data_IF_075730019165
#
_entry.id   IF_075730019165
#
_cell.length_a   1.000
_cell.length_b   1.000
_cell.length_c   1.000
_cell.angle_alpha   90.00
_cell.angle_beta   90.00
_cell.angle_gamma   90.00
#
_symmetry.space_group_name_H-M   'P 1'
#
loop_
_entity.id
_entity.type
_entity.pdbx_description
1 polymer ?
#
# COMPACT_ATOMS: atom_id res chain seq x y z
N UNK A 1 -32.00 16.90 -3.37
CA UNK A 1 -30.27 16.18 -2.61
C UNK A 1 -29.97 15.30 -3.69
N UNK A 2 -28.95 15.79 -4.14
CA UNK A 2 -28.44 14.44 -5.82
C UNK A 2 -27.19 14.08 -5.14
N UNK A 3 -27.40 12.77 -4.31
CA UNK A 3 -26.23 12.22 -4.10
C UNK A 3 -26.01 10.99 -5.67
N UNK A 4 -24.95 11.73 -5.90
CA UNK A 4 -24.22 11.02 -6.85
C UNK A 4 -23.45 9.83 -6.24
N UNK A 5 -23.69 8.91 -6.43
CA UNK A 5 -23.27 7.57 -5.70
C UNK A 5 -22.09 7.50 -6.28
N UNK A 6 -20.92 7.64 -5.04
CA UNK A 6 -19.41 7.81 -5.35
C UNK A 6 -19.60 6.70 -5.57
N UNK A 7 -18.37 5.88 -6.72
CA UNK A 7 -17.56 5.00 -7.39
C UNK A 7 -17.45 4.11 -6.17
N UNK A 8 -18.30 2.87 -5.81
CA UNK A 8 -18.14 2.61 -4.57
C UNK A 8 -15.92 1.73 -5.08
N UNK A 9 -15.56 1.30 -6.36
CA UNK A 9 -14.19 1.32 -6.39
C UNK A 9 -13.38 1.96 -6.20
N UNK A 10 -13.60 3.40 -5.99
CA UNK A 10 -12.31 4.10 -5.23
C UNK A 10 -12.51 4.75 -3.92
N UNK A 11 -13.41 3.95 -3.10
CA UNK A 11 -13.19 3.38 -1.63
C UNK A 11 -13.59 5.13 -0.85
N UNK A 12 -13.36 5.62 -1.15
CA UNK A 12 -13.64 7.20 -0.98
C UNK A 12 -13.93 7.75 0.28
N UNK A 13 -15.61 6.37 1.01
CA UNK A 13 -15.69 6.59 2.38
C UNK A 13 -14.12 6.38 3.45
N UNK A 14 -13.48 5.77 3.00
CA UNK A 14 -12.40 5.24 3.95
C UNK A 14 -11.15 5.77 3.96
N UNK A 15 -10.45 5.79 5.29
CA UNK A 15 -9.17 6.88 5.25
C UNK A 15 -8.03 5.99 4.74
N UNK A 16 -8.19 4.49 5.32
CA UNK A 16 -7.00 3.77 4.58
C UNK A 16 -7.94 2.91 3.10
N UNK A 17 -6.78 3.15 2.38
CA UNK A 17 -7.95 2.33 0.99
C UNK A 17 -6.80 1.63 0.41
N UNK A 18 -7.14 0.19 -0.41
CA UNK A 18 -6.32 -0.92 -1.01
C UNK A 18 -6.41 -1.44 -2.36
N UNK A 19 -5.28 -1.30 -3.08
CA UNK A 19 -5.63 -1.78 -4.62
C UNK A 19 -4.37 -1.75 -4.58
N UNK A 20 -4.49 -2.43 -6.37
CA UNK A 20 -3.18 -2.71 -6.79
C UNK A 20 -2.73 -2.17 -8.37
N UNK A 21 -1.27 -1.97 -8.49
CA UNK A 21 -0.79 -1.81 -9.47
C UNK A 21 -0.93 -0.53 -10.01
N UNK A 22 -1.14 0.28 -11.38
CA UNK A 22 -1.27 1.56 -11.49
C UNK A 22 -2.87 2.09 -11.74
N UNK A 23 -3.50 0.29 -12.33
CA UNK A 23 -4.63 0.86 -12.77
C UNK A 23 -5.70 0.83 -10.95
N UNK A 24 -5.30 0.31 -9.92
CA UNK A 24 -5.91 0.63 -8.66
C UNK A 24 -5.19 1.99 -8.44
N UNK A 25 -3.94 2.33 -8.45
CA UNK A 25 -3.62 4.16 -8.03
C UNK A 25 -4.66 5.20 -8.73
N UNK A 26 -4.93 4.81 -9.95
CA UNK A 26 -5.88 5.60 -10.67
C UNK A 26 -7.12 5.75 -9.97
N UNK A 27 -7.71 4.83 -9.55
CA UNK A 27 -8.92 4.34 -8.95
C UNK A 27 -8.87 4.66 -7.36
N UNK A 28 -8.03 4.59 -6.72
CA UNK A 28 -8.21 5.09 -5.14
C UNK A 28 -7.62 6.49 -4.68
N UNK A 29 -6.47 6.46 -5.77
CA UNK A 29 -5.53 7.27 -5.30
C UNK A 29 -6.46 9.26 -5.62
N UNK A 30 -7.30 9.22 -5.80
CA UNK A 30 -8.28 10.58 -5.48
C UNK A 30 -8.77 11.10 -4.13
N UNK A 31 -8.35 12.38 -3.88
CA UNK A 31 -9.05 12.73 -2.51
C UNK A 31 -8.24 12.15 -1.27
N UNK A 32 -6.94 11.56 -1.67
CA UNK A 32 -5.92 11.00 -0.21
C UNK A 32 -4.78 12.41 -0.90
N UNK A 33 -4.81 12.05 1.00
CA UNK A 33 -2.89 13.22 0.98
C UNK A 33 -1.66 12.64 0.58
N UNK A 34 -1.87 10.83 0.67
CA UNK A 34 -0.44 10.15 0.28
C UNK A 34 -0.84 8.53 -0.51
N UNK A 35 -0.13 8.28 -1.24
CA UNK A 35 -0.62 6.96 -2.29
C UNK A 35 1.31 6.50 -1.66
N UNK A 36 0.70 5.38 -0.62
CA UNK A 36 1.82 4.73 -0.67
C UNK A 36 1.86 3.16 -1.49
N UNK A 37 2.73 3.39 -2.38
CA UNK A 37 3.36 2.47 -3.31
C UNK A 37 4.39 1.29 -2.72
N UNK A 38 3.87 -0.35 -2.54
CA UNK A 38 4.42 -1.26 -2.34
C UNK A 38 4.88 -1.91 -2.63
N UNK A 39 5.83 -2.61 -2.96
CA UNK A 39 6.75 -3.48 -3.88
C UNK A 39 8.08 -3.60 -2.99
N UNK A 40 7.67 -5.03 -2.37
CA UNK A 40 8.69 -5.95 -1.27
C UNK A 40 10.04 -6.36 -1.43
N UNK A 41 10.16 -6.40 -3.23
CA UNK A 41 11.20 -7.21 -3.97
C UNK A 41 12.08 -5.69 -4.54
N UNK A 42 11.60 -4.71 -4.79
CA UNK A 42 11.85 -3.39 -5.12
C UNK A 42 12.03 -3.53 -6.73
N UNK A 43 11.43 -4.35 -7.33
CA UNK A 43 11.88 -4.63 -8.60
C UNK A 43 10.37 -3.58 -9.87
N UNK A 44 9.74 -3.57 -9.22
CA UNK A 44 8.31 -2.28 -9.96
C UNK A 44 8.99 -0.51 -9.58
N UNK A 45 9.25 -0.07 -10.38
CA UNK A 45 9.27 1.29 -10.53
C UNK A 45 8.01 2.03 -10.33
N UNK A 46 7.53 3.26 -9.41
CA UNK A 46 6.64 3.97 -8.64
C UNK A 46 6.69 4.08 -9.96
N UNK A 47 5.28 3.94 -10.70
CA UNK A 47 4.54 4.64 -12.13
C UNK A 47 4.55 6.37 -11.83
N UNK A 48 4.21 6.95 -13.10
CA UNK A 48 3.49 8.14 -12.90
C UNK A 48 2.19 8.32 -12.28
N UNK A 49 2.14 9.01 -11.04
CA UNK A 49 0.77 8.61 -9.98
C UNK A 49 0.21 10.36 -10.24
N UNK A 50 -0.79 10.22 -10.23
CA UNK A 50 -1.51 11.33 -9.78
C UNK A 50 -1.01 12.36 -8.90
N UNK A 51 -1.17 13.60 -10.02
CA UNK A 51 -0.61 15.29 -9.01
C UNK A 51 -1.49 15.54 -7.55
N UNK A 52 -0.63 15.84 -6.55
CA UNK A 52 -1.10 16.21 -5.55
C UNK A 52 -1.30 15.79 -3.88
N UNK A 53 -1.09 14.45 -4.49
CA UNK A 53 -0.91 13.58 -3.10
C UNK A 53 0.82 12.97 -3.00
N UNK A 54 1.38 13.24 -1.59
CA UNK A 54 2.77 12.57 -1.27
C UNK A 54 2.66 11.15 -2.07
N UNK A 55 4.08 11.20 -2.52
CA UNK A 55 4.56 9.33 -3.15
C UNK A 55 5.54 8.75 -1.71
N UNK A 56 4.51 8.03 -1.61
CA UNK A 56 5.92 6.85 -0.48
C UNK A 56 6.11 5.55 -0.93
N UNK A 57 7.24 5.39 -0.95
CA UNK A 57 6.98 3.87 -1.22
C UNK A 57 7.80 3.52 0.05
N UNK A 58 7.04 2.06 0.29
CA UNK A 58 6.98 1.20 1.38
C UNK A 58 6.94 -0.04 1.78
N UNK A 59 7.67 -0.79 2.03
CA UNK A 59 7.65 -2.76 2.57
C UNK A 59 7.30 -2.89 3.91
N UNK A 60 7.51 -4.33 3.99
CA UNK A 60 7.79 -4.84 5.31
C UNK A 60 8.44 -4.33 6.46
N UNK A 61 9.44 -3.97 6.44
CA UNK A 61 10.74 -3.46 6.97
C UNK A 61 10.27 -2.08 7.54
N UNK A 62 9.75 -0.86 6.46
CA UNK A 62 9.37 0.37 6.84
C UNK A 62 7.62 0.55 7.41
N UNK A 63 7.00 -0.47 7.59
CA UNK A 63 5.48 -0.23 7.83
C UNK A 63 6.03 0.69 9.01
N UNK A 64 6.14 0.52 10.08
CA UNK A 64 6.40 1.59 11.26
C UNK A 64 6.92 2.64 10.62
N UNK A 65 7.75 2.74 10.51
CA UNK A 65 8.17 4.18 10.30
C UNK A 65 7.32 4.64 9.29
N UNK A 66 6.65 4.52 7.81
CA UNK A 66 5.53 5.08 7.61
C UNK A 66 4.17 5.15 8.43
N UNK A 67 3.96 4.12 9.25
CA UNK A 67 2.80 4.63 10.24
C UNK A 67 3.68 5.70 11.32
N UNK A 68 4.55 6.16 11.50
CA UNK A 68 4.77 6.94 12.36
C UNK A 68 4.64 8.70 11.89
N UNK A 69 5.43 8.68 10.50
CA UNK A 69 5.80 9.32 9.93
C UNK A 69 3.99 9.58 9.19
N UNK A 70 2.66 8.88 9.04
CA UNK A 70 1.24 9.55 8.54
C UNK A 70 0.56 10.23 9.63
N UNK A 71 1.09 9.61 10.85
CA UNK A 71 0.24 10.14 11.85
C UNK A 71 0.92 11.77 12.33
N UNK A 72 2.48 12.03 11.94
CA UNK A 72 3.17 13.21 11.91
C UNK A 72 2.25 14.10 11.29
N UNK A 73 1.95 13.82 10.03
CA UNK A 73 1.22 14.62 9.30
C UNK A 73 -0.28 14.46 9.23
N UNK A 74 -0.75 13.55 9.75
CA UNK A 74 -2.64 13.73 10.78
C UNK A 74 -2.28 14.98 11.33
N UNK A 75 -1.39 14.92 12.84
CA UNK A 75 -1.56 15.80 13.37
C UNK A 75 -1.33 17.25 13.04
N UNK A 76 -0.21 17.34 11.68
CA UNK A 76 0.02 19.10 10.89
C UNK A 76 -0.77 19.18 10.18
N UNK A 77 -2.00 18.30 9.31
CA UNK A 77 -3.02 18.69 9.00
C UNK A 77 -4.30 19.30 9.98
N UNK A 78 -4.42 18.75 11.28
CA UNK A 78 -5.78 19.06 11.85
C UNK A 78 -6.71 18.02 11.43
N UNK A 79 -6.67 17.48 11.07
CA UNK A 79 -7.64 16.37 9.74
C UNK A 79 -7.63 15.06 9.43
N UNK A 80 -8.70 14.59 8.67
CA UNK A 80 -8.18 12.72 8.61
C UNK A 80 -6.97 13.18 7.26
N UNK A 81 -6.03 12.35 7.84
CA UNK A 81 -5.21 12.01 6.77
C UNK A 81 -5.46 10.74 5.87
N UNK A 82 -6.13 10.49 4.68
CA UNK A 82 -6.36 9.48 3.90
C UNK A 82 -4.77 9.15 2.99
N UNK A 83 -4.84 8.00 3.05
CA UNK A 83 -4.09 7.47 2.43
C UNK A 83 -4.41 5.95 1.47
N UNK A 84 -3.96 6.27 0.48
CA UNK A 84 -4.21 4.93 -0.76
C UNK A 84 -2.79 3.80 -0.54
N UNK A 85 -3.07 3.25 0.23
CA UNK A 85 -1.84 1.51 -0.41
C UNK A 85 -2.15 0.72 -1.50
N UNK A 86 -1.09 0.98 -2.31
CA UNK A 86 -1.20 0.50 -3.44
C UNK A 86 0.22 -0.62 -3.71
N UNK A 87 -0.56 -2.04 -3.66
CA UNK A 87 0.75 -3.03 -4.20
C UNK A 87 0.89 -2.85 -5.53
N UNK A 88 2.30 -2.79 -5.68
CA UNK A 88 2.43 -2.91 -7.06
C UNK A 88 2.75 -4.23 -7.99
N UNK A 89 2.49 -5.48 -7.03
CA UNK A 89 1.90 -6.81 -8.24
C UNK A 89 3.13 -6.51 -8.93
N UNK A 90 3.08 -8.25 -9.74
CA UNK A 90 3.80 -8.08 -10.88
C UNK A 90 3.02 -8.56 -11.94
N UNK A 91 4.14 -8.48 -13.29
CA UNK A 91 3.43 -8.37 -14.46
C UNK A 91 3.39 -9.75 -14.64
N UNK A 92 2.44 -10.39 -15.92
CA UNK A 92 1.74 -11.43 -16.48
C UNK A 92 2.80 -11.11 -17.71
N UNK A 93 2.64 -12.17 -18.83
CA UNK A 93 3.75 -12.89 -20.12
C UNK A 93 2.70 -11.44 -21.00
N UNK A 94 1.12 -11.54 -20.34
CA UNK A 94 0.64 -10.85 -21.47
C UNK A 94 0.15 -9.36 -21.26
N UNK A 95 1.09 -8.73 -20.06
CA UNK A 95 1.02 -7.36 -19.83
C UNK A 95 0.03 -7.42 -19.08
N UNK A 96 -0.89 -8.22 -18.19
CA UNK A 96 -1.83 -7.92 -17.44
C UNK A 96 -1.12 -7.88 -16.08
N UNK A 97 -1.98 -7.34 -14.96
CA UNK A 97 -1.41 -7.35 -13.94
C UNK A 97 -1.76 -8.90 -13.12
N UNK A 98 -0.34 -9.20 -12.11
CA UNK A 98 -0.33 -10.46 -11.56
C UNK A 98 -0.27 -10.16 -10.19
N UNK A 99 -1.40 -10.96 -9.26
CA UNK A 99 -0.98 -11.37 -7.91
C UNK A 99 0.54 -11.40 -7.14
N UNK A 100 0.77 -10.36 -6.41
CA UNK A 100 1.86 -10.47 -5.62
C UNK A 100 1.93 -11.15 -4.34
N UNK A 101 2.24 -12.32 -3.76
CA UNK A 101 1.77 -12.63 -2.45
C UNK A 101 2.71 -11.86 -1.83
N UNK A 102 3.73 -11.38 -1.99
CA UNK A 102 4.83 -10.98 -1.25
C UNK A 102 4.36 -9.10 -1.00
N UNK A 103 4.16 -8.63 -2.19
CA UNK A 103 3.65 -6.88 -2.25
C UNK A 103 2.06 -6.96 -1.18
N UNK A 104 1.35 -8.03 -1.22
CA UNK A 104 0.38 -8.39 -0.38
C UNK A 104 0.41 -7.94 0.94
N UNK A 105 1.34 -8.65 1.37
CA UNK A 105 1.83 -9.32 2.75
C UNK A 105 2.50 -8.02 3.34
N UNK A 106 3.49 -7.24 2.35
CA UNK A 106 3.65 -6.11 2.64
C UNK A 106 2.96 -5.00 3.06
N UNK A 107 1.82 -4.78 2.38
CA UNK A 107 0.98 -3.45 2.10
C UNK A 107 0.30 -3.89 3.46
N UNK A 108 -0.22 -5.44 3.69
CA UNK A 108 -1.04 -5.80 5.14
C UNK A 108 -0.06 -5.45 6.10
N UNK A 109 1.07 -5.64 5.85
CA UNK A 109 1.94 -4.83 7.48
C UNK A 109 1.86 -3.64 7.50
N UNK A 110 1.94 -2.81 6.06
CA UNK A 110 1.57 -1.42 6.11
C UNK A 110 0.54 -0.76 6.65
N UNK A 111 -0.75 -1.33 6.11
CA UNK A 111 -2.04 -1.01 6.86
C UNK A 111 -2.24 -1.33 8.62
N UNK A 112 -1.41 -2.90 9.19
CA UNK A 112 -1.53 -3.22 10.04
C UNK A 112 -0.91 -2.51 11.20
N UNK A 113 0.27 -1.75 10.87
CA UNK A 113 0.97 -0.76 11.51
C UNK A 113 0.17 0.82 11.17
N UNK A 114 -0.18 1.04 10.41
CA UNK A 114 -1.26 2.39 10.51
C UNK A 114 -2.47 2.23 11.39
N UNK A 115 -2.92 1.01 11.46
CA UNK A 115 -4.69 0.23 12.34
C UNK A 115 -3.57 0.72 14.00
N UNK A 116 -2.02 0.44 14.35
CA UNK A 116 -1.54 1.12 15.70
C UNK A 116 -1.45 2.08 15.62
N UNK A 117 -1.32 3.20 14.92
CA UNK A 117 -1.70 3.98 15.46
C UNK A 117 -2.72 5.14 15.61
N UNK A 118 -3.56 4.02 15.34
CA UNK A 118 -5.15 5.11 15.06
C UNK A 118 -5.21 5.57 13.65
N UNK A 119 -5.03 4.93 12.71
CA UNK A 119 -5.54 5.32 11.36
C UNK A 119 -5.76 4.14 10.93
N UNK A 120 -7.53 3.66 11.81
CA UNK A 120 -7.69 2.24 11.29
C UNK A 120 -9.03 2.49 10.20
N UNK A 121 -9.91 3.04 10.18
CA UNK A 121 -10.46 3.09 9.39
C UNK A 121 -10.54 2.71 7.93
N UNK A 122 -10.47 1.66 7.35
CA UNK A 122 -9.78 0.69 6.92
C UNK A 122 -10.86 0.51 5.83
N UNK A 123 -11.01 0.31 4.15
CA UNK A 123 -11.81 -0.15 3.98
C UNK A 123 -11.77 -1.54 4.08
N UNK A 124 -12.87 -2.35 3.02
CA UNK A 124 -12.77 -4.00 3.07
C UNK A 124 -11.79 -4.65 2.49
N UNK A 125 -10.87 -3.84 1.30
CA UNK A 125 -10.06 -4.19 0.67
C UNK A 125 -8.84 -4.00 1.25
N UNK A 126 -8.49 -3.19 2.33
CA UNK A 126 -7.20 -2.77 3.28
C UNK A 126 -7.23 -3.84 4.21
N UNK A 127 -8.48 -3.94 5.09
CA UNK A 127 -9.11 -4.93 6.10
C UNK A 127 -8.74 -6.37 5.80
N UNK A 128 -8.81 -6.65 4.78
CA UNK A 128 -8.41 -8.06 4.03
C UNK A 128 -7.09 -8.36 3.80
N UNK A 129 -5.88 -7.55 2.90
CA UNK A 129 -5.18 -7.57 3.40
C UNK A 129 -3.96 -7.29 4.47
N UNK A 130 -4.40 -6.50 5.48
CA UNK A 130 -4.39 -6.67 7.17
C UNK A 130 -4.49 -8.15 7.49
N UNK A 131 -5.48 -8.52 7.33
CA UNK A 131 -5.81 -9.77 8.13
C UNK A 131 -5.08 -10.74 7.07
N UNK A 132 -4.75 -10.86 6.26
CA UNK A 132 -3.70 -11.91 5.21
C UNK A 132 -2.23 -11.68 6.09
N UNK A 133 -1.53 -10.54 5.98
CA UNK A 133 -0.43 -10.33 6.95
C UNK A 133 -0.46 -10.90 8.57
N UNK A 134 -1.29 -10.43 9.20
CA UNK A 134 -1.80 -10.28 10.54
C UNK A 134 -1.80 -12.33 10.59
N UNK A 135 -2.53 -12.72 9.99
CA UNK A 135 -2.93 -14.18 10.07
C UNK A 135 -1.46 -14.61 9.77
N UNK A 136 -0.54 -14.34 8.77
CA UNK A 136 0.37 -15.17 7.98
C UNK A 136 1.89 -14.66 8.78
N UNK A 137 1.27 -13.30 9.65
CA UNK A 137 2.95 -13.09 10.24
C UNK A 137 4.30 -13.35 10.80
N UNK A 138 3.81 -14.87 11.32
CA UNK A 138 4.82 -15.83 11.82
C UNK A 138 5.92 -16.35 10.24
N UNK A 139 5.03 -16.70 9.51
CA UNK A 139 5.37 -17.15 8.17
C UNK A 139 6.15 -16.33 7.34
N UNK A 140 5.76 -15.09 7.03
CA UNK A 140 5.85 -14.06 6.11
C UNK A 140 7.01 -14.33 5.90
N UNK A 141 8.26 -14.33 5.95
CA UNK A 141 9.71 -14.41 5.63
C UNK A 141 9.77 -15.33 4.52
N UNK A 142 9.00 -16.70 5.25
CA UNK A 142 9.46 -18.13 4.62
C UNK A 142 8.26 -17.67 3.25
N UNK A 143 7.41 -17.22 3.07
CA UNK A 143 6.35 -17.17 1.67
C UNK A 143 7.10 -15.63 1.02
N UNK A 144 7.53 -14.84 1.28
CA UNK A 144 8.35 -14.14 0.67
C UNK A 144 9.36 -14.82 -0.11
N UNK A 145 10.03 -15.77 0.83
CA UNK A 145 11.36 -16.19 0.06
C UNK A 145 10.80 -17.32 -0.73
N UNK A 146 9.44 -17.87 -0.59
CA UNK A 146 9.05 -19.10 -1.46
C UNK A 146 7.61 -18.53 -2.67
N UNK A 147 7.72 -17.09 -2.89
CA UNK A 147 6.92 -16.60 -3.76
C UNK A 147 7.51 -16.77 -5.21
N UNK A 148 6.59 -16.54 -6.24
CA UNK A 148 6.50 -16.86 -7.83
C UNK A 148 7.97 -15.59 -8.42
N UNK A 149 7.70 -14.64 -7.57
CA UNK A 149 8.32 -13.46 -8.06
C UNK A 149 10.25 -13.66 -7.09
N UNK A 150 10.09 -14.08 -6.18
CA UNK A 150 11.06 -13.91 -5.84
C UNK A 150 12.28 -15.77 -6.49
N UNK A 151 11.27 -16.97 -7.14
CA UNK A 151 11.95 -18.00 -7.61
C UNK A 151 12.27 -17.47 -8.96
N UNK A 152 11.57 -16.66 -9.54
CA UNK A 152 11.77 -15.64 -10.47
C UNK A 152 13.12 -15.48 -11.13
N UNK A 153 13.90 -15.25 -9.08
CA UNK A 153 15.46 -14.21 -9.72
C UNK A 153 14.83 -13.14 -9.36
N UNK A 154 13.62 -12.53 -8.61
CA UNK A 154 13.62 -11.00 -8.02
C UNK A 154 14.09 -11.71 -6.61
N UNK A 155 15.85 -10.66 -6.48
CA UNK A 155 16.01 -11.03 -5.35
C UNK A 155 15.59 -9.23 -4.49
N UNK A 156 15.17 -9.70 -3.10
CA UNK A 156 14.54 -8.80 -2.32
C UNK A 156 15.89 -7.32 -2.68
N UNK A 157 15.26 -6.50 -3.11
CA UNK A 157 16.09 -4.89 -2.91
C UNK A 157 15.51 -4.67 -1.66
N UNK A 158 16.24 -4.58 -0.82
CA UNK A 158 15.87 -4.21 0.58
C UNK A 158 15.33 -2.86 0.92
N UNK A 159 14.09 -2.49 0.72
CA UNK A 159 13.73 -0.99 0.90
C UNK A 159 14.29 -0.98 2.62
N UNK A 160 14.97 -0.52 2.60
CA UNK A 160 15.53 -0.16 4.25
C UNK A 160 14.54 0.75 4.85
N UNK A 161 14.70 0.33 6.53
CA UNK A 161 13.49 0.62 7.43
C UNK A 161 13.06 2.01 7.36
N UNK A 162 13.75 2.90 6.71
CA UNK A 162 13.01 4.27 7.18
C UNK A 162 11.99 4.26 5.69
N UNK A 163 11.31 5.79 5.67
CA UNK A 163 10.18 5.69 4.70
C UNK A 163 10.83 6.67 3.64
N UNK A 164 10.78 6.47 2.22
CA UNK A 164 11.00 6.47 1.44
C UNK A 164 9.88 7.58 0.44
N UNK A 165 10.03 8.96 0.86
CA UNK A 165 9.11 9.97 0.31
C UNK A 165 9.80 10.43 -1.50
N UNK A 166 9.24 9.57 -2.06
CA UNK A 166 10.26 9.84 -3.81
C UNK A 166 9.04 11.13 -4.16
N UNK A 167 7.62 11.73 -3.46
CA UNK A 167 7.39 13.19 -4.10
C UNK A 167 6.68 13.33 -2.66
N UNK A 168 6.53 14.92 -2.18
CA UNK A 168 5.95 15.62 -1.80
C UNK A 168 4.58 16.39 -2.62
#
# INVERSE_FOLDING_TARGET
MNSASSDPHAQSAYQVRFDWGRSGADAIGRDVEAIVWVDELGAAPIPDLPLGPAVVAAGLDSAGSLAAWALDRQESLGGRFRIAVVAAGATRADGGERFAVEDLLAAGAVIDALAEVGIDHNSPEAAAAAAAYTGLRRATRHLLSASASAREGQAPTALGSEVVVARE
#
